data_IF_871069656273
#
_entry.id   IF_871069656273
#
_cell.length_a   1.000
_cell.length_b   1.000
_cell.length_c   1.000
_cell.angle_alpha   90.00
_cell.angle_beta   90.00
_cell.angle_gamma   90.00
#
_symmetry.space_group_name_H-M   'P 1'
#
loop_
_entity.id
_entity.type
_entity.pdbx_description
1 polymer ?
#
# COMPACT_ATOMS: atom_id res chain seq x y z
N UNK A 1 -14.59 33.76 21.72
CA UNK A 1 -13.48 32.57 22.35
C UNK A 1 -12.30 33.41 23.52
N UNK A 2 -12.71 32.82 24.68
CA UNK A 2 -11.68 34.08 25.83
C UNK A 2 -10.27 33.28 25.76
N UNK A 3 -9.71 34.49 25.44
CA UNK A 3 -7.71 33.70 24.95
C UNK A 3 -7.80 33.37 26.20
N UNK A 4 -7.69 34.57 27.30
CA UNK A 4 -7.31 34.34 28.54
C UNK A 4 -7.31 33.00 29.55
N UNK A 5 -8.92 32.50 29.36
CA UNK A 5 -8.73 31.06 29.68
C UNK A 5 -8.05 30.28 29.22
N UNK A 6 -8.21 30.54 27.83
CA UNK A 6 -7.66 29.09 26.85
C UNK A 6 -6.15 29.63 27.05
N UNK A 7 -5.58 30.52 27.38
CA UNK A 7 -4.03 30.21 27.69
C UNK A 7 -3.58 29.58 28.90
N UNK A 8 -4.35 30.04 30.04
CA UNK A 8 -4.27 29.84 31.57
C UNK A 8 -4.78 28.27 31.72
N UNK A 9 -5.70 28.08 30.89
CA UNK A 9 -5.96 26.42 30.90
C UNK A 9 -4.51 25.29 30.44
N UNK A 10 -3.96 26.14 29.17
CA UNK A 10 -2.84 25.89 28.32
C UNK A 10 -1.72 25.67 29.19
N UNK A 11 -1.30 26.34 29.86
CA UNK A 11 -0.26 26.51 30.99
C UNK A 11 -0.69 25.21 32.12
N UNK A 12 -1.46 25.46 32.69
CA UNK A 12 -2.18 24.49 33.62
C UNK A 12 -1.86 23.05 33.27
N UNK A 13 -2.72 22.93 32.08
CA UNK A 13 -2.16 21.68 31.52
C UNK A 13 -0.57 20.84 31.00
N UNK A 14 0.59 21.67 30.19
CA UNK A 14 1.66 21.56 30.35
C UNK A 14 2.54 21.58 31.65
N UNK A 15 1.78 22.35 32.61
CA UNK A 15 2.92 22.43 33.91
C UNK A 15 2.77 21.38 34.64
N UNK A 16 1.45 20.74 34.06
CA UNK A 16 0.95 19.56 35.20
C UNK A 16 1.64 17.97 34.70
N UNK A 17 1.80 18.04 33.40
CA UNK A 17 2.43 17.42 32.49
C UNK A 17 3.96 17.95 31.88
N UNK A 18 4.91 18.41 32.12
CA UNK A 18 5.69 19.17 31.65
C UNK A 18 7.13 18.43 31.17
N UNK A 19 6.81 16.91 31.83
CA UNK A 19 7.88 15.83 31.80
C UNK A 19 7.40 14.96 30.11
N UNK A 20 6.18 14.69 30.30
CA UNK A 20 5.18 14.05 29.28
C UNK A 20 5.38 15.10 27.86
N UNK A 21 5.44 15.81 28.07
CA UNK A 21 5.28 17.19 27.00
C UNK A 21 6.74 16.86 26.20
N UNK A 22 7.42 17.31 26.86
CA UNK A 22 8.84 17.04 26.29
C UNK A 22 9.58 15.55 25.83
N UNK A 23 9.18 15.00 26.54
CA UNK A 23 9.19 13.66 25.85
C UNK A 23 8.71 13.40 24.79
N UNK A 24 7.57 13.56 24.63
CA UNK A 24 6.30 13.93 23.54
C UNK A 24 7.31 14.66 22.31
N UNK A 25 7.78 15.69 22.07
CA UNK A 25 8.37 16.45 21.77
C UNK A 25 9.69 16.31 20.86
N UNK A 26 10.36 15.92 22.23
CA UNK A 26 11.48 15.25 21.36
C UNK A 26 11.56 13.68 20.41
N UNK A 27 10.16 12.80 20.73
CA UNK A 27 10.13 11.87 20.21
C UNK A 27 9.70 12.24 18.77
N UNK A 28 8.46 13.08 18.86
CA UNK A 28 8.32 14.11 17.52
C UNK A 28 9.89 14.54 16.50
N UNK A 29 10.33 15.33 17.16
CA UNK A 29 11.82 15.86 16.61
C UNK A 29 12.62 14.75 15.75
N UNK A 30 12.87 14.20 16.29
CA UNK A 30 14.03 13.01 15.94
C UNK A 30 13.54 12.21 15.11
N UNK A 31 12.00 11.67 15.34
CA UNK A 31 11.46 10.68 14.18
C UNK A 31 11.28 11.92 13.19
N UNK A 32 10.95 12.88 13.32
CA UNK A 32 10.70 13.38 11.70
C UNK A 32 11.93 13.93 11.40
N UNK A 33 13.07 13.51 11.94
CA UNK A 33 14.34 13.90 11.11
C UNK A 33 14.62 12.60 10.02
N UNK A 34 14.15 11.63 10.35
CA UNK A 34 14.03 10.17 9.70
C UNK A 34 13.18 10.65 8.16
N UNK A 35 12.30 11.16 8.57
CA UNK A 35 11.39 11.51 7.07
C UNK A 35 11.80 12.97 6.15
N UNK A 36 12.08 13.60 6.69
CA UNK A 36 12.85 15.15 5.90
C UNK A 36 14.01 14.58 5.21
N UNK A 37 15.02 13.90 5.98
CA UNK A 37 16.11 13.25 5.80
C UNK A 37 15.81 12.02 4.44
N UNK A 38 14.92 11.62 4.20
CA UNK A 38 15.08 10.45 3.37
C UNK A 38 15.25 10.76 1.44
N UNK A 39 14.45 11.76 1.16
CA UNK A 39 14.98 12.37 -0.03
C UNK A 39 16.20 12.49 -0.65
N UNK A 40 16.62 13.34 0.29
CA UNK A 40 18.11 13.35 0.10
C UNK A 40 19.56 12.69 0.44
N UNK A 41 18.97 11.70 1.33
CA UNK A 41 19.91 10.55 1.60
C UNK A 41 19.58 9.85 -0.15
N UNK A 42 18.47 9.51 -0.10
CA UNK A 42 18.19 8.67 -1.52
C UNK A 42 18.91 9.10 -2.58
N UNK A 43 18.83 10.33 -2.97
CA UNK A 43 19.69 10.85 -3.73
C UNK A 43 20.90 10.75 -4.10
N UNK A 44 21.55 10.38 -2.33
CA UNK A 44 23.46 10.58 -2.11
C UNK A 44 23.44 9.37 -2.39
N UNK A 45 22.83 8.06 -1.71
CA UNK A 45 22.84 7.11 -2.69
C UNK A 45 22.79 6.67 -3.88
N UNK A 46 21.95 7.30 -4.30
CA UNK A 46 21.86 7.05 -5.71
C UNK A 46 23.27 7.49 -6.82
N UNK A 47 23.81 9.17 -5.96
CA UNK A 47 24.63 9.67 -6.66
C UNK A 47 26.17 8.76 -6.27
N UNK A 48 26.13 8.35 -5.02
CA UNK A 48 27.23 6.92 -5.31
C UNK A 48 26.88 5.67 -6.06
N UNK A 49 26.09 5.49 -6.57
CA UNK A 49 26.10 3.80 -7.84
C UNK A 49 26.03 4.90 -8.86
N UNK A 50 25.27 6.24 -9.29
CA UNK A 50 26.20 6.74 -10.97
C UNK A 50 27.71 6.75 -10.94
N UNK A 51 28.27 7.32 -9.76
CA UNK A 51 29.78 7.59 -8.93
C UNK A 51 30.52 6.16 -9.56
N UNK A 52 30.11 5.09 -8.88
CA UNK A 52 30.13 3.82 -9.17
C UNK A 52 30.44 3.17 -10.82
N UNK A 53 29.14 3.33 -11.48
CA UNK A 53 29.13 3.07 -12.51
C UNK A 53 30.20 3.85 -13.38
N UNK A 54 30.42 4.55 -13.23
CA UNK A 54 31.67 5.83 -14.03
C UNK A 54 32.91 5.28 -13.76
N UNK A 55 32.88 4.33 -12.56
CA UNK A 55 34.57 3.87 -12.35
C UNK A 55 35.31 5.00 -11.61
N UNK A 56 34.24 5.58 -10.95
CA UNK A 56 35.10 6.71 -9.98
C UNK A 56 35.09 6.23 -8.37
N UNK A 57 36.07 6.75 -7.42
CA UNK A 57 36.13 6.22 -6.26
C UNK A 57 34.88 6.55 -5.68
N UNK A 58 33.94 5.66 -5.00
CA UNK A 58 32.81 5.67 -4.30
C UNK A 58 33.39 5.96 -2.73
N UNK A 59 33.24 7.28 -2.04
CA UNK A 59 33.40 7.60 -0.60
C UNK A 59 31.94 7.33 0.68
N UNK A 60 32.36 7.26 1.77
CA UNK A 60 31.58 7.32 2.32
C UNK A 60 30.45 8.31 2.66
N UNK A 61 30.95 9.46 2.19
CA UNK A 61 30.61 10.79 2.50
C UNK A 61 29.58 11.23 0.86
N UNK A 62 29.63 10.64 0.00
CA UNK A 62 29.13 10.68 -1.04
C UNK A 62 26.98 10.59 -0.87
N UNK A 63 27.35 9.86 0.66
CA UNK A 63 25.55 9.77 0.78
C UNK A 63 24.94 10.89 1.10
N UNK A 64 26.08 11.99 1.73
CA UNK A 64 25.29 13.48 1.97
C UNK A 64 25.38 13.83 1.25
N UNK A 65 25.32 13.78 -0.38
CA UNK A 65 25.36 14.89 -1.56
C UNK A 65 23.95 15.51 -1.74
N UNK A 66 22.94 14.91 -1.53
CA UNK A 66 21.80 15.33 -1.71
C UNK A 66 21.52 16.53 -0.35
N UNK A 67 22.11 16.76 0.46
CA UNK A 67 22.30 17.53 1.13
C UNK A 67 22.83 19.06 1.35
N UNK A 68 23.55 19.13 -0.10
CA UNK A 68 23.80 20.34 -0.66
C UNK A 68 22.56 21.16 -1.02
N UNK A 69 22.55 22.30 -0.77
CA UNK A 69 21.46 23.02 -0.70
C UNK A 69 20.68 23.20 -2.22
N UNK A 70 21.06 23.12 -3.62
CA UNK A 70 20.24 22.45 -4.74
C UNK A 70 20.12 21.19 -5.12
N UNK A 71 20.70 20.03 -4.39
CA UNK A 71 20.64 18.60 -4.50
C UNK A 71 19.46 18.40 -3.25
N UNK A 72 19.21 19.30 -2.13
CA UNK A 72 17.98 19.23 -1.31
C UNK A 72 16.64 19.04 -1.83
N UNK A 73 17.34 20.56 -2.76
CA UNK A 73 15.78 21.25 -3.12
C UNK A 73 15.35 20.20 -4.47
N UNK A 74 16.53 19.70 -5.22
CA UNK A 74 16.15 18.45 -6.51
C UNK A 74 15.76 17.46 -5.97
N UNK A 75 15.81 17.11 -4.92
CA UNK A 75 15.88 15.54 -3.92
C UNK A 75 14.14 15.80 -3.84
N UNK A 76 13.92 16.71 -3.15
CA UNK A 76 12.69 16.53 -2.55
C UNK A 76 11.34 17.68 -3.44
N UNK A 77 12.05 18.00 -4.59
CA UNK A 77 11.15 18.47 -5.79
C UNK A 77 10.39 17.38 -6.69
N UNK A 78 11.56 16.28 -6.72
CA UNK A 78 11.32 15.09 -6.95
C UNK A 78 10.47 13.87 -6.28
N UNK A 79 10.73 14.01 -4.69
CA UNK A 79 9.78 13.02 -4.06
C UNK A 79 8.58 13.45 -3.90
N UNK A 80 8.47 14.82 -3.70
CA UNK A 80 7.13 15.26 -3.85
C UNK A 80 5.78 14.89 -4.49
N UNK A 81 6.96 14.80 -6.41
CA UNK A 81 6.23 15.09 -7.81
C UNK A 81 5.77 13.08 -7.80
N UNK A 82 6.74 12.80 -7.26
CA UNK A 82 7.12 11.16 -7.04
C UNK A 82 6.04 10.73 -6.20
N UNK A 83 5.61 11.01 -5.04
CA UNK A 83 4.41 10.69 -3.92
C UNK A 83 3.19 11.20 -4.43
N UNK A 84 2.87 12.04 -4.92
CA UNK A 84 1.72 12.75 -5.35
C UNK A 84 1.33 11.76 -6.98
N UNK A 85 2.25 11.50 -7.60
CA UNK A 85 1.87 10.78 -8.94
C UNK A 85 1.23 9.48 -8.55
N UNK A 86 2.94 8.60 -7.71
CA UNK A 86 3.02 7.28 -7.74
C UNK A 86 1.31 6.97 -6.70
N UNK A 87 1.45 8.02 -5.79
CA UNK A 87 0.50 7.79 -4.45
C UNK A 87 -0.68 7.80 -5.44
N UNK A 88 -0.90 8.74 -6.05
CA UNK A 88 -2.18 9.24 -6.86
C UNK A 88 -2.78 7.99 -7.72
N UNK A 89 -1.84 7.77 -8.84
CA UNK A 89 -2.60 6.58 -9.64
C UNK A 89 -2.46 5.29 -9.19
N UNK A 90 -1.30 4.92 -8.11
CA UNK A 90 -1.02 3.91 -7.50
C UNK A 90 -2.30 3.56 -7.21
N UNK A 91 -2.97 4.00 -6.28
CA UNK A 91 -4.37 4.04 -5.71
C UNK A 91 -5.13 4.07 -6.78
N UNK A 92 -5.44 4.91 -7.54
CA UNK A 92 -6.53 4.42 -9.15
C UNK A 92 -6.53 3.33 -9.25
N UNK A 93 -5.11 2.63 -9.65
CA UNK A 93 -5.08 1.50 -10.28
C UNK A 93 -5.02 0.37 -9.25
N UNK A 94 -4.76 0.15 -8.30
CA UNK A 94 -5.29 -0.40 -6.53
C UNK A 94 -6.82 -0.35 -6.59
N UNK A 95 -7.39 0.63 -6.58
CA UNK A 95 -8.86 0.40 -6.83
C UNK A 95 -9.77 -0.23 -7.96
N UNK A 96 -9.44 -0.07 -9.02
CA UNK A 96 -9.61 -0.54 -9.95
C UNK A 96 -9.23 -1.76 -10.64
N UNK A 97 -8.11 -2.14 -10.00
CA UNK A 97 -7.71 -3.64 -10.06
C UNK A 97 -8.77 -4.56 -9.14
N UNK A 98 -8.81 -3.96 -8.36
CA UNK A 98 -9.73 -4.56 -7.04
C UNK A 98 -11.24 -5.00 -7.90
N UNK A 99 -11.78 -3.82 -7.88
CA UNK A 99 -12.95 -4.08 -9.00
C UNK A 99 -12.86 -4.67 -9.97
N UNK A 100 -12.25 -4.95 -10.78
CA UNK A 100 -12.00 -5.82 -11.81
C UNK A 100 -11.97 -6.95 -11.20
N UNK A 101 -11.44 -7.61 -10.15
CA UNK A 101 -10.72 -8.74 -9.58
C UNK A 101 -12.69 -9.49 -8.99
N UNK A 102 -13.34 -8.60 -8.17
CA UNK A 102 -14.14 -9.09 -7.52
C UNK A 102 -15.51 -9.60 -8.62
N UNK A 103 -15.37 -8.86 -9.59
CA UNK A 103 -16.51 -8.68 -10.94
C UNK A 103 -16.51 -10.31 -11.87
N UNK A 104 -14.74 -10.46 -11.75
CA UNK A 104 -14.55 -11.11 -12.68
C UNK A 104 -14.18 -12.53 -11.35
N UNK A 105 -14.12 -12.80 -10.34
CA UNK A 105 -13.33 -13.75 -9.70
C UNK A 105 -14.00 -15.27 -10.07
N UNK A 106 -16.06 -15.08 -10.21
CA UNK A 106 -16.36 -15.98 -11.06
C UNK A 106 -16.37 -16.70 -12.28
N UNK A 107 -15.61 -16.21 -13.22
CA UNK A 107 -15.44 -16.56 -14.22
C UNK A 107 -15.00 -18.10 -14.95
N UNK A 108 -14.02 -18.37 -14.29
CA UNK A 108 -13.67 -19.08 -14.97
C UNK A 108 -14.07 -20.28 -14.45
N UNK A 109 -13.98 -20.29 -12.87
CA UNK A 109 -15.43 -21.78 -12.34
C UNK A 109 -16.17 -21.82 -13.00
N UNK A 110 -17.06 -20.72 -13.65
CA UNK A 110 -18.61 -20.84 -14.63
C UNK A 110 -18.22 -21.73 -15.95
N UNK A 111 -16.99 -21.05 -16.66
CA UNK A 111 -16.50 -21.22 -17.66
C UNK A 111 -16.81 -23.24 -17.65
N UNK A 112 -16.36 -23.33 -16.87
CA UNK A 112 -15.86 -25.17 -16.26
C UNK A 112 -17.19 -25.81 -15.91
N UNK A 113 -17.52 -25.04 -14.79
CA UNK A 113 -18.85 -25.57 -14.35
C UNK A 113 -20.51 -25.42 -14.90
N UNK A 114 -20.25 -24.60 -16.08
CA UNK A 114 -21.54 -24.67 -17.12
C UNK A 114 -21.33 -24.75 -18.67
N UNK A 115 -19.77 -24.79 -18.78
CA UNK A 115 -19.02 -25.20 -20.18
C UNK A 115 -19.63 -23.47 -21.07
N UNK A 116 -19.68 -22.42 -20.73
CA UNK A 116 -20.09 -20.62 -21.23
C UNK A 116 -18.78 -20.86 -22.08
N UNK A 117 -19.04 -19.79 -22.95
CA UNK A 117 -17.88 -18.79 -23.57
C UNK A 117 -17.22 -17.81 -22.44
N UNK A 118 -16.09 -17.14 -22.87
CA UNK A 118 -15.88 -16.20 -21.92
C UNK A 118 -16.40 -15.28 -22.20
N UNK A 119 -17.23 -14.57 -22.80
CA UNK A 119 -18.04 -13.30 -22.39
C UNK A 119 -19.56 -13.77 -21.50
N UNK A 120 -19.94 -14.98 -21.32
CA UNK A 120 -21.43 -15.48 -21.07
C UNK A 120 -20.61 -15.73 -19.48
N UNK A 121 -19.67 -16.31 -18.95
CA UNK A 121 -18.98 -16.16 -17.88
C UNK A 121 -18.77 -15.02 -16.96
N UNK A 122 -18.61 -14.19 -17.91
CA UNK A 122 -18.06 -12.55 -17.19
C UNK A 122 -19.67 -11.75 -17.05
N UNK A 123 -20.25 -11.99 -17.95
CA UNK A 123 -21.88 -11.67 -18.02
C UNK A 123 -22.38 -12.13 -16.34
N UNK A 124 -22.48 -13.33 -15.82
CA UNK A 124 -22.90 -14.36 -15.04
C UNK A 124 -21.98 -13.63 -13.78
N UNK A 125 -21.12 -13.67 -14.24
CA UNK A 125 -19.86 -13.70 -12.59
C UNK A 125 -20.47 -11.95 -12.31
N UNK A 126 -20.60 -10.65 -13.13
CA UNK A 126 -21.22 -9.40 -12.49
C UNK A 126 -22.56 -9.82 -12.30
N UNK A 127 -23.62 -10.53 -12.78
CA UNK A 127 -24.71 -10.56 -12.23
C UNK A 127 -24.55 -11.37 -10.74
N UNK A 128 -24.13 -12.05 -10.51
CA UNK A 128 -23.21 -13.02 -9.15
C UNK A 128 -23.43 -12.09 -8.18
N UNK A 129 -22.40 -11.10 -8.44
CA UNK A 129 -21.47 -10.00 -7.65
C UNK A 129 -22.89 -8.97 -7.47
N UNK A 130 -23.88 -8.41 -8.35
CA UNK A 130 -24.93 -7.53 -8.17
C UNK A 130 -25.87 -8.23 -7.23
N UNK A 131 -26.18 -9.86 -7.43
CA UNK A 131 -27.11 -10.40 -6.29
C UNK A 131 -27.28 -10.57 -5.15
N UNK A 132 -25.89 -11.03 -4.55
CA UNK A 132 -25.36 -11.12 -3.64
C UNK A 132 -23.99 -10.46 -3.16
N UNK A 133 -23.79 -9.24 -3.33
CA UNK A 133 -22.72 -8.49 -2.77
C UNK A 133 -21.83 -8.50 -2.01
N UNK A 134 -22.47 -8.95 -1.04
CA UNK A 134 -21.56 -8.70 0.52
C UNK A 134 -20.55 -10.43 0.34
N UNK A 135 -21.56 -11.48 -0.09
CA UNK A 135 -21.31 -12.56 -0.14
C UNK A 135 -19.83 -12.80 -0.84
N UNK A 136 -19.91 -12.69 -2.14
CA UNK A 136 -18.91 -12.27 -3.10
C UNK A 136 -17.62 -11.44 -2.49
N UNK A 137 -18.19 -10.35 -1.77
CA UNK A 137 -17.03 -9.63 -1.14
C UNK A 137 -16.08 -10.52 -0.30
N UNK A 138 -17.02 -11.57 0.59
CA UNK A 138 -16.28 -12.36 1.45
C UNK A 138 -15.47 -13.18 1.21
N UNK A 139 -15.91 -13.80 -0.25
CA UNK A 139 -15.27 -15.03 -1.39
C UNK A 139 -14.07 -14.06 -1.98
N UNK A 140 -14.04 -12.76 -2.13
CA UNK A 140 -12.89 -12.23 -2.42
C UNK A 140 -11.89 -12.10 -1.76
N UNK A 141 -12.08 -11.83 -0.12
CA UNK A 141 -11.41 -11.25 0.84
C UNK A 141 -10.50 -12.45 1.29
N UNK A 142 -11.76 -13.73 1.21
CA UNK A 142 -10.60 -14.89 1.81
C UNK A 142 -9.84 -15.36 0.69
N UNK A 143 -10.34 -15.13 -0.28
CA UNK A 143 -9.25 -15.66 -2.06
C UNK A 143 -8.17 -14.71 -1.56
N UNK A 144 -8.06 -13.58 -1.31
CA UNK A 144 -7.05 -12.17 -1.28
C UNK A 144 -6.24 -13.01 -0.08
N UNK A 145 -6.52 -13.14 1.24
CA UNK A 145 -5.82 -13.27 2.53
C UNK A 145 -5.04 -14.62 2.42
N UNK A 146 -5.82 -16.06 1.39
CA UNK A 146 -5.13 -17.23 0.96
C UNK A 146 -3.57 -16.73 0.22
N UNK A 147 -4.38 -15.91 -0.67
CA UNK A 147 -2.85 -15.87 -1.33
C UNK A 147 -1.75 -14.91 -0.77
N UNK A 148 -1.91 -13.45 0.21
CA UNK A 148 -1.12 -13.22 0.96
C UNK A 148 -0.37 -14.26 1.61
N UNK A 149 -0.91 -15.07 2.57
CA UNK A 149 -0.55 -15.63 3.10
C UNK A 149 0.44 -16.90 2.55
N UNK A 150 0.22 -17.41 1.61
CA UNK A 150 1.10 -18.24 0.22
C UNK A 150 2.22 -16.96 -0.04
N UNK A 151 2.34 -15.67 -0.18
CA UNK A 151 3.56 -14.96 -1.11
C UNK A 151 4.18 -14.34 0.77
N UNK A 152 3.54 -14.04 2.01
CA UNK A 152 4.51 -14.13 2.81
C UNK A 152 5.39 -15.13 3.17
N UNK A 153 5.07 -16.17 2.86
CA UNK A 153 5.91 -17.77 2.66
C UNK A 153 7.24 -17.78 1.97
N UNK A 154 7.37 -16.37 1.26
CA UNK A 154 8.62 -16.57 0.14
C UNK A 154 8.15 -17.12 -1.39
N UNK A 155 6.76 -16.97 -1.49
CA UNK A 155 6.28 -17.71 -2.77
C UNK A 155 5.99 -19.24 -2.01
N UNK A 156 6.94 -19.85 -1.71
CA UNK A 156 6.50 -21.70 -1.52
C UNK A 156 5.20 -21.87 -0.74
N UNK A 157 4.41 -20.70 -0.19
CA UNK A 157 3.21 -21.18 0.48
C UNK A 157 2.24 -20.81 -0.77
N UNK A 158 2.45 -20.69 -2.02
CA UNK A 158 1.71 -20.16 -2.82
C UNK A 158 1.07 -21.76 -3.71
N UNK A 159 2.29 -22.78 -3.15
CA UNK A 159 2.08 -23.64 -3.91
C UNK A 159 0.99 -24.78 -3.22
N UNK A 160 0.44 -24.63 -2.05
CA UNK A 160 -0.65 -25.19 -1.22
C UNK A 160 -1.49 -24.46 -1.42
N UNK A 161 -1.39 -22.75 -1.06
CA UNK A 161 -2.74 -21.75 -0.90
C UNK A 161 -3.34 -21.67 -2.16
N UNK A 162 -2.84 -22.09 -3.16
CA UNK A 162 -3.35 -21.67 -4.69
C UNK A 162 -4.21 -22.54 -4.75
N UNK A 163 -3.88 -23.77 -4.81
CA UNK A 163 -5.19 -24.92 -4.91
C UNK A 163 -6.37 -24.99 -3.71
N UNK A 164 -5.80 -24.43 -2.98
CA UNK A 164 -6.76 -24.49 -1.79
C UNK A 164 -8.13 -23.45 -2.22
N UNK A 165 -7.42 -22.21 -2.88
CA UNK A 165 -7.92 -20.74 -3.26
C UNK A 165 -8.81 -21.21 -4.49
N UNK A 166 -8.45 -22.19 -5.34
CA UNK A 166 -9.31 -22.24 -6.80
C UNK A 166 -10.49 -23.77 -6.11
N UNK A 167 -9.93 -23.88 -4.89
CA UNK A 167 -11.32 -25.32 -4.61
C UNK A 167 -12.03 -24.41 -4.21
N UNK A 168 -11.94 -23.65 -3.02
CA UNK A 168 -12.66 -22.55 -2.42
C UNK A 168 -14.22 -21.91 -3.61
N UNK A 169 -13.38 -21.12 -4.46
CA UNK A 169 -13.43 -20.35 -4.99
C UNK A 169 -14.62 -21.19 -6.31
N UNK A 170 -14.02 -22.28 -6.59
CA UNK A 170 -15.20 -23.32 -7.38
C UNK A 170 -16.40 -23.16 -6.41
N UNK A 171 -16.30 -23.85 -5.29
CA UNK A 171 -17.22 -24.46 -4.35
C UNK A 171 -18.37 -23.33 -4.28
N UNK A 172 -17.79 -21.78 -3.92
CA UNK A 172 -18.01 -20.76 -3.48
C UNK A 172 -19.08 -20.24 -4.82
N UNK A 173 -18.74 -20.40 -6.12
CA UNK A 173 -18.97 -20.26 -7.22
C UNK A 173 -20.04 -21.21 -7.69
N UNK A 174 -20.39 -22.22 -7.59
CA UNK A 174 -20.98 -23.54 -7.50
C UNK A 174 -22.19 -23.12 -6.55
N UNK A 175 -22.22 -22.82 -5.59
CA UNK A 175 -23.43 -22.27 -4.45
C UNK A 175 -23.68 -20.89 -4.95
N UNK A 176 -23.20 -19.90 -5.12
CA UNK A 176 -23.57 -18.89 -5.36
C UNK A 176 -24.45 -18.76 -6.91
N UNK A 177 -23.85 -18.98 -7.70
CA UNK A 177 -24.68 -19.23 -9.43
C UNK A 177 -25.98 -20.45 -9.07
N UNK A 178 -26.66 -20.22 -8.01
CA UNK A 178 -27.63 -20.80 -7.71
C UNK A 178 -29.08 -19.86 -7.41
N UNK A 179 -27.98 -18.70 -6.62
CA UNK A 179 -29.26 -18.02 -6.43
C UNK A 179 -29.80 -16.87 -7.30
#
# INVERSE_FOLDING_TARGET
MDYEVALKNSWNVVKDNLVTFIVGLLITAVGSILIVTIAPLVYGFTFMAVKGARGEIVEINDVFEGFKKDNFIRSWTFMLVYMVVAGILGEIASILSTIVGILFMFTMPLLVIKGYGGIDGIKESIEIVKTVPVESIIVYVITLVLTMIGAILLGVGLLITVPISTVFLANATFELSKK
#
